data_IF_453498296711
#
_entry.id   IF_453498296711
#
_cell.length_a   1.000
_cell.length_b   1.000
_cell.length_c   1.000
_cell.angle_alpha   90.00
_cell.angle_beta   90.00
_cell.angle_gamma   90.00
#
_symmetry.space_group_name_H-M   'P 1'
#
loop_
_entity.id
_entity.type
_entity.pdbx_description
1 polymer ?
#
# COMPACT_ATOMS: atom_id res chain seq x y z
N UNK A 1 -25.00 1.96 -3.23
CA UNK A 1 -24.41 2.71 -4.61
C UNK A 1 -23.08 2.23 -4.48
N UNK A 2 -22.07 2.63 -3.64
CA UNK A 2 -20.68 2.16 -3.35
C UNK A 2 -20.25 0.83 -3.36
N UNK A 3 -20.87 -0.22 -3.34
CA UNK A 3 -20.46 -1.58 -3.35
C UNK A 3 -20.05 -2.21 -4.77
N UNK A 4 -20.60 -1.56 -5.50
CA UNK A 4 -20.47 -2.10 -7.56
C UNK A 4 -19.32 -0.81 -7.58
N UNK A 5 -19.08 0.37 -6.98
CA UNK A 5 -17.85 1.10 -7.65
C UNK A 5 -16.83 0.49 -6.69
N UNK A 6 -16.99 0.21 -5.55
CA UNK A 6 -15.59 -0.07 -5.08
C UNK A 6 -14.87 -1.77 -5.62
N UNK A 7 -16.41 -2.65 -6.33
CA UNK A 7 -15.69 -3.85 -6.57
C UNK A 7 -15.48 -3.47 -8.08
N UNK A 8 -15.91 -2.82 -8.90
CA UNK A 8 -14.82 -2.23 -9.87
C UNK A 8 -13.86 -1.72 -10.08
N UNK A 9 -13.71 -0.87 -9.29
CA UNK A 9 -11.93 -0.49 -8.62
C UNK A 9 -11.02 -1.59 -8.14
N UNK A 10 -11.28 -2.42 -7.46
CA UNK A 10 -10.81 -3.51 -6.83
C UNK A 10 -10.80 -4.66 -7.91
N UNK A 11 -11.40 -4.83 -8.75
CA UNK A 11 -11.52 -5.61 -10.63
C UNK A 11 -10.43 -4.84 -11.29
N UNK A 12 -10.10 -3.65 -11.58
CA UNK A 12 -9.39 -2.94 -11.93
C UNK A 12 -8.02 -3.12 -11.59
N UNK A 13 -7.97 -2.93 -10.40
CA UNK A 13 -6.44 -3.23 -9.28
C UNK A 13 -6.30 -4.59 -9.67
N UNK A 14 -6.99 -5.65 -9.76
CA UNK A 14 -7.00 -6.89 -10.07
C UNK A 14 -6.08 -7.25 -11.53
N UNK A 15 -6.98 -6.48 -12.12
CA UNK A 15 -6.47 -6.71 -14.02
C UNK A 15 -5.52 -6.26 -14.05
N UNK A 16 -4.90 -5.28 -13.39
CA UNK A 16 -3.65 -4.24 -13.44
C UNK A 16 -2.53 -5.23 -13.04
N UNK A 17 -2.65 -5.63 -11.67
CA UNK A 17 -1.62 -6.67 -11.06
C UNK A 17 -1.41 -7.75 -12.38
N UNK A 18 -2.67 -8.52 -12.76
CA UNK A 18 -2.49 -9.69 -13.52
C UNK A 18 -1.43 -9.33 -14.93
N UNK A 19 -1.71 -7.83 -15.45
CA UNK A 19 -1.22 -7.53 -16.71
C UNK A 19 0.67 -7.93 -16.32
N UNK A 20 0.80 -6.88 -15.18
CA UNK A 20 2.10 -6.50 -14.56
C UNK A 20 2.57 -8.08 -14.49
N UNK A 21 1.74 -9.04 -14.02
CA UNK A 21 2.45 -10.18 -13.72
C UNK A 21 2.71 -10.79 -15.04
N UNK A 22 2.57 -10.52 -16.06
CA UNK A 22 2.74 -11.59 -17.21
C UNK A 22 3.50 -10.58 -18.01
N UNK A 23 3.75 -9.40 -18.38
CA UNK A 23 4.85 -9.07 -18.82
C UNK A 23 6.53 -9.64 -18.28
N UNK A 24 6.86 -10.34 -18.31
CA UNK A 24 8.39 -11.18 -18.68
C UNK A 24 9.61 -10.28 -18.96
N UNK A 25 10.39 -9.92 -17.76
CA UNK A 25 11.79 -8.54 -17.54
C UNK A 25 12.71 -9.90 -17.37
N UNK A 26 12.68 -11.36 -17.75
CA UNK A 26 13.22 -12.01 -17.69
C UNK A 26 13.36 -13.33 -16.55
N UNK A 27 14.14 -13.49 -15.45
CA UNK A 27 14.26 -14.43 -14.05
C UNK A 27 12.91 -14.01 -13.52
N UNK A 28 12.39 -12.68 -13.57
CA UNK A 28 11.12 -12.34 -12.63
C UNK A 28 10.52 -11.25 -13.69
N UNK A 29 9.14 -11.31 -13.10
CA UNK A 29 8.41 -10.31 -13.46
C UNK A 29 8.08 -8.97 -13.47
N UNK A 30 7.70 -7.92 -14.11
CA UNK A 30 7.52 -6.39 -13.77
C UNK A 30 7.02 -6.33 -12.20
N UNK A 31 5.75 -7.64 -12.25
CA UNK A 31 5.34 -6.98 -10.71
C UNK A 31 6.09 -7.60 -9.88
N UNK A 32 7.24 -8.35 -9.76
CA UNK A 32 8.20 -8.49 -8.98
C UNK A 32 8.82 -7.48 -8.81
N UNK A 33 9.36 -6.57 -10.11
CA UNK A 33 9.64 -5.13 -9.34
C UNK A 33 9.37 -4.22 -8.99
N UNK A 34 7.59 -4.35 -9.25
CA UNK A 34 6.84 -3.21 -8.55
C UNK A 34 6.50 -3.30 -7.24
N UNK A 35 6.17 -1.96 -7.04
CA UNK A 35 5.57 -1.68 -5.98
C UNK A 35 4.02 -0.89 -6.14
N UNK A 36 3.53 -1.57 -5.69
CA UNK A 36 1.74 -1.10 -5.86
C UNK A 36 1.08 -0.35 -4.81
N UNK A 37 0.74 0.87 -4.14
CA UNK A 37 -0.27 1.25 -3.41
C UNK A 37 -1.79 1.24 -3.61
N UNK A 38 -3.06 0.67 -3.20
CA UNK A 38 -4.41 0.32 -3.87
C UNK A 38 -5.07 1.04 -2.44
N UNK A 39 -5.14 2.07 -2.40
CA UNK A 39 -6.04 2.66 -1.10
C UNK A 39 -7.15 4.33 -1.33
N UNK A 40 -7.83 4.37 -0.58
CA UNK A 40 -9.06 5.37 -0.86
C UNK A 40 -8.03 6.23 0.32
N UNK A 41 -8.85 7.58 -0.03
CA UNK A 41 -8.30 8.93 0.86
C UNK A 41 -9.04 9.23 2.41
N UNK A 42 -10.52 8.43 2.67
CA UNK A 42 -11.31 8.30 3.29
C UNK A 42 -11.68 7.22 3.75
N UNK A 43 -11.83 6.55 4.71
CA UNK A 43 -12.66 5.28 5.18
C UNK A 43 -14.10 4.94 4.80
N UNK A 44 -14.66 6.57 5.44
CA UNK A 44 -16.41 6.61 5.51
C UNK A 44 -16.16 8.06 4.64
N UNK A 45 -16.98 8.59 3.73
CA UNK A 45 -16.98 9.48 2.64
C UNK A 45 -18.20 10.69 3.92
N UNK A 46 -19.32 10.12 4.31
CA UNK A 46 -20.18 10.54 4.95
C UNK A 46 -20.21 11.63 6.08
N UNK A 47 -18.98 10.64 6.96
CA UNK A 47 -18.41 11.11 8.22
C UNK A 47 -17.14 12.03 8.16
N UNK A 48 -16.19 12.10 6.76
CA UNK A 48 -14.67 12.96 6.19
C UNK A 48 -14.23 11.57 7.62
N UNK A 49 -13.90 10.23 7.54
CA UNK A 49 -13.45 9.78 8.48
C UNK A 49 -12.02 9.05 8.10
N UNK A 50 -11.03 8.48 8.27
CA UNK A 50 -9.99 8.28 7.62
C UNK A 50 -8.87 7.22 8.71
N UNK A 51 -9.36 7.24 9.96
CA UNK A 51 -8.55 6.21 11.09
C UNK A 51 -8.34 5.15 10.72
N UNK A 52 -9.05 4.47 10.34
CA UNK A 52 -9.40 2.62 9.84
C UNK A 52 -9.14 2.32 8.43
N UNK A 53 -8.48 3.21 7.58
CA UNK A 53 -8.31 2.93 6.23
C UNK A 53 -7.72 1.39 5.75
N UNK A 54 -8.37 0.71 5.12
CA UNK A 54 -8.08 -0.55 4.71
C UNK A 54 -6.70 0.00 3.31
N UNK A 55 -5.40 -0.87 3.49
CA UNK A 55 -4.46 -0.64 2.39
C UNK A 55 -3.97 -1.64 1.90
N UNK A 56 -4.04 -1.56 0.28
CA UNK A 56 -3.55 -2.53 0.16
C UNK A 56 -2.20 -2.70 -0.80
N UNK A 57 -0.84 -3.01 -0.38
CA UNK A 57 0.27 -3.17 -1.08
C UNK A 57 0.90 -4.37 -2.16
N UNK A 58 0.49 -4.49 -3.39
CA UNK A 58 1.28 -5.37 -3.86
C UNK A 58 2.65 -5.01 -4.72
N UNK A 59 2.87 -6.33 -5.10
CA UNK A 59 4.07 -6.05 -6.17
C UNK A 59 5.35 -7.00 -4.92
N UNK A 60 6.39 -7.51 -5.89
CA UNK A 60 7.64 -7.85 -5.16
C UNK A 60 8.40 -6.49 -4.74
N UNK A 61 8.47 -5.25 -4.88
CA UNK A 61 9.50 -4.19 -4.78
C UNK A 61 10.76 -4.99 -4.94
N UNK A 62 11.09 -5.05 -6.09
CA UNK A 62 12.23 -5.65 -6.62
C UNK A 62 12.84 -6.59 -4.92
N UNK A 63 12.17 -7.65 -4.53
CA UNK A 63 12.46 -8.11 -2.78
C UNK A 63 12.27 -7.62 -1.84
N UNK A 64 12.14 -6.21 -1.81
CA UNK A 64 11.91 -5.60 -0.70
C UNK A 64 10.71 -6.15 0.10
N UNK A 65 9.65 -6.25 -0.60
CA UNK A 65 8.06 -6.31 0.24
C UNK A 65 8.11 -7.93 0.45
N UNK A 66 7.28 -8.21 1.72
CA UNK A 66 7.05 -9.65 2.02
C UNK A 66 5.56 -9.72 1.79
N UNK A 67 5.27 -10.61 1.14
CA UNK A 67 3.67 -10.34 0.60
C UNK A 67 3.51 -11.61 1.30
N UNK A 68 1.91 -11.33 0.99
CA UNK A 68 0.79 -12.63 1.39
C UNK A 68 0.41 -12.76 3.16
N UNK A 69 0.66 -11.28 3.30
CA UNK A 69 0.11 -11.27 4.79
C UNK A 69 -1.17 -9.88 5.39
N UNK A 70 -1.18 -10.21 6.51
CA UNK A 70 -2.02 -9.11 6.97
C UNK A 70 -1.76 -8.56 8.33
N UNK A 71 -1.30 -6.92 7.93
CA UNK A 71 -1.31 -6.23 9.02
C UNK A 71 -1.86 -5.11 9.80
N UNK A 72 -2.13 -5.90 11.00
CA UNK A 72 -3.54 -4.83 12.05
C UNK A 72 -2.92 -4.01 12.92
N UNK A 73 -3.14 -3.13 12.87
CA UNK A 73 -2.53 -1.51 13.42
C UNK A 73 -4.05 -1.23 14.34
N UNK A 74 -5.17 -1.72 14.11
CA UNK A 74 -6.01 -0.95 15.29
C UNK A 74 -5.49 -1.12 16.33
N UNK A 75 -5.12 -2.07 17.26
CA UNK A 75 -4.92 -1.73 18.86
C UNK A 75 -3.76 -0.97 18.73
N UNK A 76 -2.47 -0.42 17.93
CA UNK A 76 -1.84 0.00 18.14
C UNK A 76 -1.91 1.65 18.41
N UNK A 77 -1.17 2.44 18.54
CA UNK A 77 -0.72 3.30 19.29
C UNK A 77 -1.15 4.15 17.77
N UNK A 78 -1.55 5.24 18.17
CA UNK A 78 -1.85 6.44 17.00
C UNK A 78 -0.80 6.39 16.26
N UNK A 79 0.28 6.67 16.72
CA UNK A 79 1.64 7.31 16.81
C UNK A 79 2.07 6.18 15.22
N UNK A 80 2.00 5.06 15.70
CA UNK A 80 1.94 3.69 14.82
C UNK A 80 1.09 3.14 13.54
N UNK A 81 0.16 3.64 13.72
CA UNK A 81 -0.97 3.50 12.71
C UNK A 81 -1.32 4.79 11.59
N UNK A 82 -0.21 5.83 11.69
CA UNK A 82 -0.32 6.97 10.60
C UNK A 82 0.19 6.43 9.35
N UNK A 83 -0.59 6.55 8.26
CA UNK A 83 -0.86 6.41 6.83
C UNK A 83 0.60 7.13 6.59
N UNK A 84 1.30 7.89 7.39
CA UNK A 84 2.62 8.93 6.06
C UNK A 84 3.52 7.52 7.19
N UNK A 85 3.62 7.18 8.16
CA UNK A 85 4.59 5.44 8.41
C UNK A 85 4.69 4.52 7.42
N UNK A 86 3.18 4.37 6.66
CA UNK A 86 3.87 3.52 5.61
C UNK A 86 4.64 4.23 3.90
N UNK A 87 4.00 5.69 4.04
CA UNK A 87 4.91 6.43 2.77
C UNK A 87 5.99 6.73 2.92
N UNK A 88 6.75 7.17 3.94
CA UNK A 88 7.89 6.86 4.47
C UNK A 88 8.88 5.75 4.22
N UNK A 89 8.32 4.50 4.75
CA UNK A 89 8.72 3.32 4.72
C UNK A 89 8.92 2.73 3.15
N UNK A 90 7.88 3.33 1.86
CA UNK A 90 7.85 3.25 0.76
C UNK A 90 9.02 3.91 -0.08
N UNK A 91 9.11 5.10 0.27
CA UNK A 91 10.14 6.07 0.13
C UNK A 91 11.71 5.46 0.24
N UNK A 92 11.65 4.86 1.33
CA UNK A 92 13.00 4.28 1.87
C UNK A 92 13.52 3.13 0.67
N UNK A 93 12.21 2.68 0.21
CA UNK A 93 12.43 1.41 -0.85
C UNK A 93 12.67 1.74 -2.11
N UNK A 94 11.97 2.97 -2.39
CA UNK A 94 12.42 3.57 -3.54
C UNK A 94 13.89 4.50 -3.78
N UNK A 95 14.01 4.54 -2.63
CA UNK A 95 15.87 5.46 -2.58
C UNK A 95 16.11 6.63 -1.82
N UNK A 96 14.22 7.34 -1.48
CA UNK A 96 14.59 8.20 -1.15
C UNK A 96 14.21 8.66 -0.10
N UNK A 97 15.70 8.92 0.45
CA UNK A 97 15.51 8.96 2.03
C UNK A 97 15.20 10.27 2.76
N UNK A 98 14.03 10.47 3.41
CA UNK A 98 13.68 11.64 4.34
C UNK A 98 13.16 11.65 5.32
N UNK A 99 13.69 12.49 6.40
CA UNK A 99 13.80 12.83 8.15
C UNK A 99 12.34 12.05 8.01
N UNK A 100 11.30 12.81 7.50
CA UNK A 100 9.76 13.10 7.72
C UNK A 100 9.15 13.12 6.84
N UNK A 101 7.56 12.84 6.69
CA UNK A 101 6.39 13.15 5.70
C UNK A 101 5.36 13.60 6.42
N UNK A 102 4.69 14.47 5.95
CA UNK A 102 3.65 14.96 6.41
C UNK A 102 3.32 15.13 7.59
N UNK A 103 2.72 13.84 9.06
CA UNK A 103 2.75 13.92 10.07
C UNK A 103 3.50 13.17 10.57
N UNK A 104 4.54 11.84 9.78
CA UNK A 104 5.18 11.39 10.97
C UNK A 104 7.10 11.75 10.35
N UNK A 105 7.71 10.90 11.37
CA UNK A 105 8.97 10.81 11.37
C UNK A 105 8.92 8.87 11.36
N UNK A 106 8.20 8.47 11.42
CA UNK A 106 8.35 6.65 11.78
C UNK A 106 7.77 6.15 10.84
N UNK A 107 8.88 5.16 10.29
CA UNK A 107 8.77 3.77 9.05
C UNK A 107 7.87 2.78 9.90
N UNK A 108 7.20 2.39 9.04
CA UNK A 108 6.58 0.59 9.91
C UNK A 108 7.61 -0.42 9.18
N UNK A 109 7.92 -0.79 10.83
CA UNK A 109 8.50 -2.03 10.44
C UNK A 109 8.50 -3.23 10.50
N UNK A 110 9.24 -4.36 9.78
CA UNK A 110 8.30 -5.15 8.69
C UNK A 110 7.46 -5.27 7.91
N UNK A 111 7.83 -4.64 6.42
CA UNK A 111 6.69 -4.46 5.58
C UNK A 111 7.70 -5.55 4.16
#
# INVERSE_FOLDING_TARGET
>A
MYLKTNQFHVAQFAYLLRRLKEIDEGDQTLLDSSLLLFCSNLFDGDKHQADRMPMVLAGGGGGSLKAGRLLDYRDRPVADRRACNLYLSLMDRMGVALPQFGDSDRRLTDL
#
